data_IF_022808434701
#
_entry.id   IF_022808434701
#
_cell.length_a   1.000
_cell.length_b   1.000
_cell.length_c   1.000
_cell.angle_alpha   90.00
_cell.angle_beta   90.00
_cell.angle_gamma   90.00
#
_symmetry.space_group_name_H-M   'P 1'
#
loop_
_entity.id
_entity.type
_entity.pdbx_description
1 polymer ?
#
# COMPACT_ATOMS: atom_id res chain seq x y z
N UNK A 1 -13.98 -1.17 29.11
CA UNK A 1 -15.39 -0.98 28.86
C UNK A 1 -14.72 -0.17 27.26
N UNK A 2 -15.51 -1.42 26.39
CA UNK A 2 -15.47 -0.25 24.98
C UNK A 2 -16.92 0.12 25.26
N UNK A 3 -16.32 1.54 25.03
CA UNK A 3 -17.57 2.65 24.83
C UNK A 3 -18.31 2.87 23.68
N UNK A 4 -18.99 2.28 23.19
CA UNK A 4 -19.83 2.92 21.54
C UNK A 4 -20.00 4.21 21.24
N UNK A 5 -19.21 4.62 20.10
CA UNK A 5 -19.54 6.11 20.12
C UNK A 5 -20.05 6.28 18.92
N UNK A 6 -20.85 7.65 18.53
CA UNK A 6 -21.47 8.24 17.59
C UNK A 6 -20.53 9.34 16.82
N UNK A 7 -20.41 9.53 15.75
CA UNK A 7 -19.98 10.46 15.05
C UNK A 7 -20.50 10.25 13.69
N UNK A 8 -19.86 11.61 12.76
CA UNK A 8 -20.18 11.68 11.57
C UNK A 8 -19.16 11.38 10.35
N UNK A 9 -20.12 10.81 9.54
CA UNK A 9 -18.72 10.10 8.70
C UNK A 9 -19.19 10.60 7.32
N UNK A 10 -18.09 11.21 6.98
CA UNK A 10 -17.80 11.60 5.31
C UNK A 10 -17.20 10.79 4.51
N UNK A 11 -18.31 10.28 3.64
CA UNK A 11 -17.39 9.20 2.63
C UNK A 11 -17.27 10.21 0.73
N UNK A 12 -16.63 9.59 0.50
CA UNK A 12 -16.14 10.40 -0.68
C UNK A 12 -16.51 9.60 -1.82
N UNK A 13 -17.84 10.07 -2.81
CA UNK A 13 -18.53 9.32 -3.81
C UNK A 13 -17.84 9.96 -4.93
N UNK A 14 -17.57 9.13 -5.52
CA UNK A 14 -17.12 9.12 -7.42
C UNK A 14 -17.76 8.10 -8.18
N UNK A 15 -17.97 8.72 -9.26
CA UNK A 15 -18.82 7.41 -10.43
C UNK A 15 -17.53 6.90 -11.35
N UNK A 16 -15.88 7.12 -11.29
CA UNK A 16 -15.09 6.84 -12.32
C UNK A 16 -13.75 7.62 -12.33
N UNK A 17 -13.20 8.03 -13.03
CA UNK A 17 -11.88 8.92 -12.56
C UNK A 17 -11.72 10.14 -13.43
N UNK A 18 -13.19 10.03 -14.53
CA UNK A 18 -13.80 11.34 -14.89
C UNK A 18 -14.93 12.33 -14.40
N UNK A 19 -15.22 11.52 -13.04
CA UNK A 19 -15.92 12.28 -12.34
C UNK A 19 -15.71 13.23 -11.16
N UNK A 20 -16.43 14.19 -10.89
CA UNK A 20 -15.57 15.46 -10.02
C UNK A 20 -15.54 14.94 -8.70
N UNK A 21 -16.22 14.06 -8.38
CA UNK A 21 -16.51 13.45 -7.10
C UNK A 21 -17.32 14.49 -6.13
N UNK A 22 -17.90 13.96 -4.36
CA UNK A 22 -18.45 14.61 -3.44
C UNK A 22 -18.11 13.52 -2.61
N UNK A 23 -18.30 14.58 -1.15
CA UNK A 23 -18.60 13.89 0.10
C UNK A 23 -19.94 13.84 0.49
N UNK A 24 -20.60 12.40 0.56
CA UNK A 24 -21.74 11.76 1.42
C UNK A 24 -21.44 11.92 2.44
N UNK A 25 -22.49 12.40 3.51
CA UNK A 25 -22.49 12.74 4.87
C UNK A 25 -23.45 11.86 5.84
N UNK A 26 -23.04 10.89 7.03
CA UNK A 26 -23.86 10.22 7.20
C UNK A 26 -23.69 10.09 8.98
N UNK A 27 -24.41 9.82 9.91
CA UNK A 27 -24.31 9.88 11.17
C UNK A 27 -24.54 8.55 11.71
N UNK A 28 -23.38 7.97 12.22
CA UNK A 28 -22.91 6.99 12.87
C UNK A 28 -23.86 6.72 14.17
N UNK A 29 -24.83 5.59 14.36
CA UNK A 29 -24.74 5.95 15.92
C UNK A 29 -24.63 4.28 16.51
N UNK A 30 -24.04 4.84 17.83
CA UNK A 30 -23.58 3.58 18.61
C UNK A 30 -22.58 2.25 18.21
N UNK A 31 -22.02 2.57 17.50
CA UNK A 31 -20.89 1.83 16.86
C UNK A 31 -20.17 1.14 18.13
N UNK A 32 -19.90 0.40 17.99
CA UNK A 32 -19.09 -0.87 19.11
C UNK A 32 -17.40 -0.04 18.82
N UNK A 33 -16.67 0.15 19.98
CA UNK A 33 -15.12 0.38 19.59
C UNK A 33 -14.08 -0.84 19.73
N UNK A 34 -14.75 -1.77 19.56
CA UNK A 34 -14.59 -3.14 19.37
C UNK A 34 -14.68 -3.49 17.85
N UNK A 35 -15.33 -2.40 17.32
CA UNK A 35 -15.60 -2.96 15.52
C UNK A 35 -14.69 -2.19 14.62
N UNK A 36 -13.79 -3.08 13.86
CA UNK A 36 -13.28 -2.80 12.68
C UNK A 36 -13.35 -1.36 11.99
N UNK A 37 -12.75 -0.74 11.56
CA UNK A 37 -13.52 0.61 10.72
C UNK A 37 -13.60 -0.21 9.23
N UNK A 38 -13.61 -1.35 8.67
CA UNK A 38 -13.84 -2.25 7.32
C UNK A 38 -15.51 -2.68 7.95
N UNK A 39 -15.81 -3.49 9.30
CA UNK A 39 -17.17 -3.60 9.72
C UNK A 39 -18.01 -2.22 10.14
N UNK A 40 -17.17 -0.98 10.33
CA UNK A 40 -18.25 -0.16 10.60
C UNK A 40 -18.90 0.49 9.17
N UNK A 41 -17.67 0.41 8.24
CA UNK A 41 -18.24 0.97 6.49
C UNK A 41 -19.58 -0.39 5.92
N UNK A 42 -19.36 -1.59 6.42
CA UNK A 42 -20.33 -2.37 6.21
C UNK A 42 -21.60 -2.46 6.67
N UNK A 43 -21.57 -2.40 8.10
CA UNK A 43 -22.96 -1.34 8.84
C UNK A 43 -23.52 -0.34 8.13
N UNK A 44 -22.68 0.93 7.74
CA UNK A 44 -23.09 1.86 6.41
C UNK A 44 -23.47 1.32 5.41
N UNK A 45 -23.07 0.32 4.87
CA UNK A 45 -23.73 -0.32 3.87
C UNK A 45 -24.79 -0.97 3.71
N UNK A 46 -25.22 -1.71 4.92
CA UNK A 46 -26.49 -2.54 5.71
C UNK A 46 -27.47 -1.11 5.30
N UNK A 47 -27.11 -0.38 6.20
CA UNK A 47 -28.41 1.23 6.41
C UNK A 47 -28.77 1.68 5.24
N UNK A 48 -27.74 1.75 3.88
CA UNK A 48 -28.00 2.35 2.73
C UNK A 48 -28.76 1.34 1.70
N UNK A 49 -28.25 -0.01 2.14
CA UNK A 49 -29.17 -1.05 1.24
C UNK A 49 -30.83 -1.01 1.76
N UNK A 50 -31.13 -0.94 3.07
CA UNK A 50 -32.47 -0.91 3.75
C UNK A 50 -32.65 0.58 3.46
N UNK A 51 -32.22 1.54 3.13
CA UNK A 51 -32.93 2.64 2.51
C UNK A 51 -33.32 3.03 1.19
N UNK A 52 -32.91 1.67 0.42
CA UNK A 52 -32.37 1.56 -0.74
C UNK A 52 -31.99 3.02 -1.85
N UNK A 53 -30.77 2.89 -1.27
CA UNK A 53 -29.81 3.96 -1.69
C UNK A 53 -28.53 2.62 -1.92
N UNK A 54 -28.09 3.65 -2.67
CA UNK A 54 -26.58 3.11 -3.79
C UNK A 54 -25.53 2.88 -2.58
N UNK A 55 -25.17 1.57 -2.30
CA UNK A 55 -23.86 1.43 -1.46
C UNK A 55 -22.51 1.97 -1.73
N UNK A 56 -21.72 2.28 -0.71
CA UNK A 56 -20.43 2.93 -0.49
C UNK A 56 -19.14 1.53 -1.36
N UNK A 57 -18.40 2.27 -2.56
CA UNK A 57 -17.84 0.99 -3.01
C UNK A 57 -16.85 1.70 -2.18
N UNK A 58 -15.67 0.24 -1.79
CA UNK A 58 -14.20 0.03 -1.12
C UNK A 58 -13.90 -1.11 -1.20
N UNK A 59 -12.69 -1.34 -1.49
CA UNK A 59 -11.38 -2.13 -1.57
C UNK A 59 -11.60 -3.18 -0.05
N UNK A 60 -11.66 -4.47 -0.15
CA UNK A 60 -11.27 -5.33 0.55
C UNK A 60 -11.32 -6.44 0.51
N UNK A 61 -10.55 -7.47 1.31
CA UNK A 61 -10.23 -8.74 1.15
C UNK A 61 -9.69 -9.19 2.33
N UNK A 62 -8.44 -9.50 2.70
CA UNK A 62 -8.36 -10.89 3.80
C UNK A 62 -8.71 -10.32 5.33
N UNK A 63 -9.01 -9.20 5.36
CA UNK A 63 -9.20 -8.39 6.67
C UNK A 63 -8.34 -9.00 7.84
N UNK A 64 -7.31 -9.30 7.42
CA UNK A 64 -5.51 -9.72 8.30
C UNK A 64 -4.75 -8.57 8.02
N UNK A 65 -4.53 -7.66 7.42
CA UNK A 65 -3.25 -7.19 7.09
C UNK A 65 -2.57 -7.57 6.65
N UNK A 66 -2.99 -8.73 5.36
CA UNK A 66 -1.59 -9.38 4.60
C UNK A 66 -1.83 -8.70 3.15
N UNK A 67 -2.97 -8.51 2.53
CA UNK A 67 -3.34 -8.24 1.40
C UNK A 67 -3.17 -7.28 0.67
N UNK A 68 -3.46 -6.39 1.33
CA UNK A 68 -3.08 -4.88 0.93
C UNK A 68 -4.02 -3.74 0.00
N UNK A 69 -5.49 -5.10 0.07
CA UNK A 69 -6.52 -4.42 -0.73
C UNK A 69 -6.86 -2.94 -0.02
N UNK A 70 -7.00 -2.97 1.03
CA UNK A 70 -8.39 -2.21 1.87
C UNK A 70 -7.49 -0.86 2.12
N UNK A 71 -7.64 0.14 0.61
CA UNK A 71 -6.98 1.29 0.64
C UNK A 71 -7.54 2.39 0.53
N UNK A 72 -8.04 3.21 1.71
CA UNK A 72 -8.97 4.10 2.36
C UNK A 72 -7.68 4.96 2.75
N UNK A 73 -8.10 6.35 2.35
CA UNK A 73 -7.15 7.61 3.36
C UNK A 73 -8.24 7.94 4.23
N UNK A 74 -7.80 7.86 5.61
CA UNK A 74 -8.44 8.57 6.26
C UNK A 74 -8.53 9.57 7.80
N UNK A 75 -8.86 10.59 7.46
CA UNK A 75 -8.54 11.54 8.19
C UNK A 75 -7.10 12.69 8.03
N UNK A 76 -7.20 11.92 6.40
CA UNK A 76 -5.53 12.53 6.07
C UNK A 76 -4.40 11.91 6.24
N UNK A 77 -4.68 10.64 6.64
CA UNK A 77 -3.60 9.54 6.79
C UNK A 77 -3.96 8.01 5.85
N UNK A 78 -2.79 7.50 4.80
CA UNK A 78 -3.26 6.30 4.61
C UNK A 78 -3.67 5.20 5.69
N UNK A 79 -4.37 4.35 4.95
CA UNK A 79 -4.40 3.75 6.44
C UNK A 79 -5.28 3.88 7.41
N UNK A 80 -5.04 5.49 8.00
CA UNK A 80 -6.20 5.83 9.19
C UNK A 80 -4.44 6.34 10.57
N UNK A 81 -5.21 6.95 11.31
CA UNK A 81 -3.96 7.22 12.21
C UNK A 81 -3.43 6.49 12.68
N UNK A 82 -3.29 5.07 12.56
CA UNK A 82 -3.11 4.24 13.77
C UNK A 82 -1.39 3.83 12.95
N UNK A 83 -0.22 4.47 13.26
CA UNK A 83 1.12 3.90 12.69
C UNK A 83 1.00 2.18 12.39
N UNK A 84 1.54 1.58 11.21
CA UNK A 84 1.73 0.32 11.30
C UNK A 84 0.66 -0.40 11.12
N UNK A 85 -0.42 -0.02 11.25
CA UNK A 85 -1.62 -0.35 10.74
C UNK A 85 -1.97 -0.55 9.80
N UNK A 86 -2.86 -1.68 8.76
CA UNK A 86 -3.97 -1.67 7.96
C UNK A 86 -5.27 -1.01 7.87
N UNK A 87 -6.49 -0.63 6.95
CA UNK A 87 -7.37 -0.02 7.61
C UNK A 87 -8.01 -1.38 7.93
N UNK A 88 -8.14 -2.63 7.88
CA UNK A 88 -8.72 -3.56 8.15
C UNK A 88 -7.84 -3.84 9.69
N UNK A 89 -6.77 -3.27 10.27
CA UNK A 89 -6.57 -3.30 11.16
C UNK A 89 -6.92 -2.19 12.23
N UNK A 90 -7.58 -1.26 12.18
CA UNK A 90 -7.67 -0.30 12.79
C UNK A 90 -9.03 -0.25 13.14
N UNK A 91 -9.25 0.05 14.39
CA UNK A 91 -10.23 -0.05 15.08
C UNK A 91 -11.43 1.05 15.18
N UNK A 92 -12.50 0.85 15.61
CA UNK A 92 -13.28 2.13 15.90
C UNK A 92 -13.28 3.08 17.39
N UNK A 93 -12.25 2.29 18.13
CA UNK A 93 -11.50 2.59 19.45
C UNK A 93 -11.07 3.77 19.31
N UNK A 94 -10.52 3.49 18.33
CA UNK A 94 -9.26 5.04 18.13
C UNK A 94 -9.79 5.91 18.02
N UNK A 95 -10.90 6.68 17.80
CA UNK A 95 -11.71 7.54 17.33
C UNK A 95 -12.29 8.20 18.74
N UNK A 96 -13.03 9.33 18.93
CA UNK A 96 -13.98 9.84 19.97
C UNK A 96 -15.05 9.97 19.59
N UNK A 97 -16.18 9.63 20.71
CA UNK A 97 -17.75 10.27 20.47
C UNK A 97 -17.98 11.67 19.93
N UNK A 98 -19.02 11.95 19.04
CA UNK A 98 -18.73 12.85 18.74
C UNK A 98 -17.87 13.54 17.21
N UNK A 99 -16.31 12.83 16.68
CA UNK A 99 -15.24 12.85 15.70
C UNK A 99 -16.16 13.06 14.86
N UNK A 100 -15.83 14.01 13.59
CA UNK A 100 -15.53 13.73 11.99
C UNK A 100 -14.93 12.88 11.43
N UNK A 101 -15.19 11.91 10.90
CA UNK A 101 -14.21 10.64 10.14
C UNK A 101 -14.33 11.03 8.34
N UNK A 102 -13.55 11.32 8.29
CA UNK A 102 -13.44 11.53 6.20
C UNK A 102 -12.66 9.89 5.60
N UNK A 103 -13.45 9.71 4.89
CA UNK A 103 -12.43 8.65 4.00
C UNK A 103 -12.73 8.58 2.36
N UNK A 104 -11.87 8.98 1.95
CA UNK A 104 -11.80 9.12 0.51
C UNK A 104 -10.65 8.00 -0.06
N UNK A 105 -10.21 8.19 -1.71
CA UNK A 105 -9.57 6.69 -2.21
C UNK A 105 -8.20 7.49 -2.36
N UNK A 106 -7.11 6.55 -2.74
CA UNK A 106 -5.52 6.95 -3.18
C UNK A 106 -5.73 7.97 -3.69
N UNK A 107 -5.42 9.59 -3.83
CA UNK A 107 -5.05 10.78 -4.59
C UNK A 107 -3.92 10.35 -5.09
N UNK A 108 -3.66 9.74 -6.01
CA UNK A 108 -2.58 9.93 -7.19
C UNK A 108 -3.06 9.11 -8.62
N UNK A 109 -2.05 10.10 -9.57
CA UNK A 109 -2.60 10.02 -10.70
C UNK A 109 -2.61 8.40 -11.30
N UNK A 110 -1.78 7.60 -11.01
CA UNK A 110 -0.92 6.44 -11.07
C UNK A 110 -2.02 5.51 -10.85
N UNK A 111 -3.29 6.29 -9.63
CA UNK A 111 -4.12 5.08 -9.36
C UNK A 111 -5.53 5.74 -9.37
N UNK A 112 -6.17 5.82 -10.82
CA UNK A 112 -7.34 6.57 -11.32
C UNK A 112 -8.27 5.55 -10.37
N UNK A 113 -9.59 6.27 -10.15
CA UNK A 113 -10.34 5.72 -9.61
C UNK A 113 -11.66 5.32 -10.02
N UNK A 114 -11.75 4.07 -9.54
CA UNK A 114 -12.79 3.04 -10.38
C UNK A 114 -14.11 3.46 -10.03
N UNK A 115 -14.03 3.57 -8.68
CA UNK A 115 -15.56 4.03 -8.11
C UNK A 115 -15.35 4.23 -6.55
N UNK A 116 -16.13 5.82 -6.42
CA UNK A 116 -16.17 6.08 -4.70
C UNK A 116 -14.53 5.76 -4.15
N UNK A 117 -14.29 4.67 -3.75
CA UNK A 117 -13.22 4.81 -2.97
C UNK A 117 -12.17 3.52 -3.56
N UNK A 118 -12.34 2.78 -4.37
CA UNK A 118 -12.04 1.51 -5.43
C UNK A 118 -11.31 2.44 -6.67
N UNK A 119 -9.68 1.87 -6.24
CA UNK A 119 -8.92 2.52 -7.51
C UNK A 119 -7.87 1.13 -8.01
N UNK A 120 -8.03 1.54 -9.11
CA UNK A 120 -7.25 0.84 -9.75
C UNK A 120 -5.38 1.03 -9.77
N UNK A 121 -5.16 -0.27 -9.04
CA UNK A 121 -3.81 -0.14 -8.75
C UNK A 121 -2.50 -1.63 -9.87
N UNK A 122 -3.29 -2.01 -10.93
CA UNK A 122 -2.56 -2.78 -11.96
C UNK A 122 -1.40 -2.35 -12.30
N UNK A 123 -1.38 -0.61 -12.17
CA UNK A 123 0.36 -0.34 -12.26
C UNK A 123 1.31 -0.76 -11.55
N UNK A 124 1.46 -1.24 -9.85
CA UNK A 124 2.29 -1.97 -9.48
C UNK A 124 2.25 -3.44 -9.99
N UNK A 125 1.42 -4.51 -10.09
CA UNK A 125 1.46 -5.28 -10.68
C UNK A 125 2.41 -5.48 -12.28
N UNK A 126 2.43 -4.47 -12.65
CA UNK A 126 3.27 -3.98 -14.03
C UNK A 126 4.16 -3.88 -13.76
N UNK A 127 4.97 -3.32 -12.64
CA UNK A 127 6.05 -3.11 -11.84
C UNK A 127 6.62 -4.66 -11.99
N UNK A 128 6.04 -4.94 -10.68
CA UNK A 128 6.36 -6.64 -10.24
C UNK A 128 6.46 -7.36 -11.37
N UNK A 129 5.75 -7.37 -12.63
CA UNK A 129 6.23 -8.20 -14.09
C UNK A 129 7.23 -7.91 -14.49
N UNK A 130 7.55 -6.40 -14.76
CA UNK A 130 9.01 -6.02 -15.14
C UNK A 130 10.00 -6.84 -14.63
N UNK A 131 10.21 -6.96 -13.47
CA UNK A 131 11.47 -7.20 -12.64
C UNK A 131 11.32 -8.12 -11.19
N UNK A 132 9.97 -7.86 -10.62
CA UNK A 132 10.20 -7.95 -9.18
C UNK A 132 9.90 -10.00 -8.90
N UNK A 133 10.59 -10.56 -9.64
CA UNK A 133 10.55 -12.09 -9.79
C UNK A 133 12.39 -12.93 -10.06
N UNK A 134 12.77 -13.79 -9.61
CA UNK A 134 13.70 -14.51 -9.73
C UNK A 134 13.25 -15.21 -11.18
N UNK A 135 14.41 -15.41 -12.17
CA UNK A 135 14.04 -16.81 -13.46
C UNK A 135 13.87 -18.04 -12.71
N UNK A 136 13.63 -19.43 -13.13
CA UNK A 136 13.52 -20.41 -12.67
C UNK A 136 14.72 -20.90 -13.25
N UNK A 137 15.78 -21.64 -12.33
CA UNK A 137 16.80 -22.47 -12.81
C UNK A 137 16.25 -23.79 -13.10
N UNK A 138 16.95 -24.21 -14.81
CA UNK A 138 16.86 -25.37 -15.18
C UNK A 138 17.96 -26.81 -14.20
N UNK A 139 18.76 -26.06 -13.68
CA UNK A 139 19.62 -27.32 -13.17
C UNK A 139 19.77 -27.98 -11.89
N UNK A 140 20.34 -28.27 -11.46
CA UNK A 140 20.48 -29.51 -10.54
C UNK A 140 20.32 -27.85 -9.28
N UNK A 141 19.37 -28.96 -7.98
CA UNK A 141 18.88 -27.66 -6.75
C UNK A 141 20.82 -28.24 -6.26
N UNK A 142 21.27 -26.80 -5.30
CA UNK A 142 22.59 -27.19 -4.81
C UNK A 142 22.41 -27.76 -3.67
N UNK A 143 22.99 -28.24 -2.91
CA UNK A 143 23.01 -28.61 -1.31
C UNK A 143 22.60 -27.68 -0.63
N UNK A 144 21.87 -27.92 0.67
CA UNK A 144 21.26 -26.91 2.00
C UNK A 144 22.63 -26.97 1.92
N UNK A 145 22.52 -25.27 2.47
CA UNK A 145 24.04 -24.21 3.36
C UNK A 145 25.16 -24.39 2.25
N UNK A 146 25.08 -24.65 1.03
CA UNK A 146 26.20 -24.47 -0.57
C UNK A 146 26.75 -23.35 -0.49
N UNK A 147 25.25 -22.60 -0.37
CA UNK A 147 25.72 -20.35 -0.35
C UNK A 147 25.29 -20.29 0.80
N UNK A 148 26.24 -19.35 1.85
CA UNK A 148 25.48 -18.94 3.13
C UNK A 148 25.96 -17.48 2.84
N UNK A 149 24.66 -16.73 3.75
CA UNK A 149 23.68 -16.27 3.72
C UNK A 149 23.85 -15.18 5.24
N UNK A 150 24.94 -13.95 5.52
CA UNK A 150 24.93 -13.20 6.44
C UNK A 150 23.76 -12.90 7.06
N UNK A 151 23.43 -13.63 8.51
CA UNK A 151 22.40 -13.14 8.86
C UNK A 151 21.35 -11.78 9.00
N UNK A 152 22.31 -10.74 9.36
CA UNK A 152 22.15 -9.16 8.74
C UNK A 152 21.54 -9.32 7.56
N UNK A 153 21.91 -10.12 6.63
CA UNK A 153 21.64 -9.49 4.83
C UNK A 153 20.06 -10.24 5.00
N UNK A 154 19.69 -11.37 5.47
CA UNK A 154 18.58 -12.20 5.51
C UNK A 154 17.62 -11.42 6.11
N UNK A 155 17.76 -10.91 7.49
CA UNK A 155 17.17 -10.34 8.09
C UNK A 155 16.48 -9.05 7.07
N UNK A 156 17.51 -8.31 6.70
CA UNK A 156 16.80 -6.89 5.80
C UNK A 156 16.08 -7.65 5.07
N UNK A 157 16.55 -8.24 3.79
CA UNK A 157 16.10 -9.09 2.99
C UNK A 157 14.36 -9.24 3.51
N UNK A 158 14.17 -10.21 4.31
CA UNK A 158 13.05 -10.98 4.85
C UNK A 158 11.96 -9.19 5.29
N UNK A 159 12.67 -8.36 6.01
CA UNK A 159 11.61 -6.91 5.99
C UNK A 159 11.40 -6.52 5.23
N UNK A 160 12.56 -6.04 3.77
CA UNK A 160 12.00 -5.60 2.33
C UNK A 160 10.84 -6.72 1.78
N UNK A 161 10.63 -7.60 2.34
CA UNK A 161 9.46 -8.92 1.74
C UNK A 161 8.26 -8.30 2.31
N UNK A 162 8.30 -7.59 3.04
CA UNK A 162 6.80 -7.90 4.02
C UNK A 162 6.19 -7.08 3.17
N UNK A 163 6.60 -6.04 2.39
CA UNK A 163 5.64 -5.00 1.45
C UNK A 163 4.59 -5.58 0.84
N UNK A 164 3.23 -5.35 1.26
CA UNK A 164 2.25 -5.69 0.82
C UNK A 164 1.37 -5.11 -0.36
N UNK A 165 2.32 -4.42 -1.20
CA UNK A 165 1.74 -3.67 -1.72
C UNK A 165 0.49 -2.42 -2.21
N UNK A 166 -0.01 -2.53 -0.83
CA UNK A 166 -1.06 -1.49 -0.69
C UNK A 166 -1.33 -0.27 -1.37
N UNK A 167 -0.23 0.76 -1.71
CA UNK A 167 -0.08 1.75 -2.19
C UNK A 167 -0.20 2.89 -1.33
N UNK A 168 -0.18 2.91 -0.05
CA UNK A 168 0.24 3.79 0.96
C UNK A 168 1.23 5.00 0.83
N UNK A 169 2.43 4.32 0.50
CA UNK A 169 3.69 4.98 0.50
C UNK A 169 3.47 5.97 -0.91
N UNK A 170 2.62 5.82 -1.81
CA UNK A 170 2.47 6.68 -3.09
C UNK A 170 1.69 7.33 -2.64
N UNK A 171 0.51 6.96 -2.04
CA UNK A 171 -0.68 7.72 -1.50
C UNK A 171 -0.04 8.73 -0.55
N UNK A 172 0.62 8.51 0.15
CA UNK A 172 1.55 9.74 1.06
C UNK A 172 2.36 10.45 0.13
N UNK A 173 2.79 10.14 -0.31
CA UNK A 173 4.11 10.70 -1.36
C UNK A 173 3.28 12.21 -1.94
N UNK A 174 3.73 13.51 -1.84
CA UNK A 174 3.40 14.78 -2.30
C UNK A 174 4.00 14.82 -3.80
N UNK A 175 4.34 14.14 -4.40
CA UNK A 175 4.95 13.60 -6.05
C UNK A 175 4.50 12.22 -6.23
N UNK A 176 3.40 11.55 -5.42
CA UNK A 176 2.77 10.29 -5.98
C UNK A 176 4.03 9.31 -6.56
N UNK A 177 5.32 9.23 -5.97
CA UNK A 177 6.23 8.42 -5.89
C UNK A 177 6.20 6.85 -5.58
N UNK A 178 6.71 5.95 -6.49
CA UNK A 178 6.21 4.29 -6.57
C UNK A 178 7.93 3.86 -5.34
N UNK A 179 8.73 4.67 -5.35
CA UNK A 179 9.88 4.46 -5.16
C UNK A 179 10.49 3.45 -3.64
N UNK A 180 9.42 3.79 -2.89
CA UNK A 180 9.63 2.42 -1.53
C UNK A 180 9.50 1.35 -1.95
N UNK A 181 8.11 0.86 -2.39
CA UNK A 181 7.70 -0.34 -3.68
C UNK A 181 8.36 -0.44 -3.97
N UNK A 182 8.93 -0.05 -5.19
CA UNK A 182 9.95 -0.68 -5.88
C UNK A 182 11.11 -1.16 -5.32
N UNK A 183 11.70 -0.07 -4.35
CA UNK A 183 12.88 -0.18 -3.57
C UNK A 183 12.97 -1.44 -2.54
N UNK A 184 11.76 -1.94 -1.97
CA UNK A 184 11.41 -2.95 -1.19
C UNK A 184 11.65 -4.23 -1.99
N UNK A 185 10.66 -4.71 -3.24
CA UNK A 185 10.93 -5.62 -3.86
C UNK A 185 12.84 -5.84 -4.48
N UNK A 186 13.23 -4.80 -4.74
CA UNK A 186 14.90 -5.00 -5.83
C UNK A 186 15.67 -5.22 -4.46
N UNK A 187 15.38 -4.56 -2.79
CA UNK A 187 16.33 -4.64 -2.10
C UNK A 187 16.38 -6.08 -1.44
N UNK A 188 15.06 -6.69 -1.18
CA UNK A 188 15.08 -7.77 -0.87
C UNK A 188 15.74 -9.15 -1.93
N UNK A 189 15.76 -8.76 -3.42
CA UNK A 189 16.18 -9.89 -4.54
C UNK A 189 17.64 -9.58 -4.82
N UNK A 190 18.54 -8.43 -4.03
CA UNK A 190 19.70 -7.99 -4.69
C UNK A 190 20.69 -8.58 -3.11
N UNK A 191 19.59 -8.66 -1.59
CA UNK A 191 20.11 -9.12 -0.96
C UNK A 191 20.38 -10.71 -1.02
N UNK A 192 19.63 -11.35 -1.09
CA UNK A 192 19.30 -12.80 -1.15
C UNK A 192 20.23 -13.04 -2.69
N UNK A 193 20.97 -14.55 -2.53
CA UNK A 193 22.01 -15.20 -3.60
C UNK A 193 21.23 -15.15 -4.78
N UNK A 194 19.71 -15.74 -4.49
CA UNK A 194 18.89 -15.93 -5.99
C UNK A 194 18.27 -14.52 -6.75
N UNK A 195 18.53 -13.75 -6.05
CA UNK A 195 18.51 -12.78 -7.04
C UNK A 195 19.55 -11.95 -7.95
N UNK A 196 20.44 -12.36 -7.12
CA UNK A 196 21.54 -11.22 -7.63
C UNK A 196 21.99 -11.47 -9.12
N UNK A 197 21.35 -12.77 -9.69
CA UNK A 197 22.04 -13.03 -10.97
C UNK A 197 21.38 -11.76 -12.20
N UNK A 198 20.06 -11.95 -11.37
CA UNK A 198 19.04 -10.28 -12.34
C UNK A 198 19.22 -9.16 -11.45
N UNK A 199 20.23 -9.17 -10.64
CA UNK A 199 19.79 -7.77 -10.23
C UNK A 199 20.34 -6.17 -10.96
N UNK A 200 20.66 -6.46 -11.84
CA UNK A 200 21.18 -5.01 -12.74
C UNK A 200 19.90 -4.76 -13.63
N UNK A 201 19.77 -5.84 -14.41
CA UNK A 201 18.30 -5.59 -14.82
C UNK A 201 16.87 -5.89 -14.13
N UNK A 202 17.07 -6.39 -13.28
CA UNK A 202 15.60 -5.89 -12.36
C UNK A 202 15.77 -4.64 -11.99
N UNK A 203 16.87 -3.68 -11.39
CA UNK A 203 16.51 -2.42 -11.22
C UNK A 203 16.58 -1.68 -12.40
N UNK A 204 17.20 -1.76 -13.56
CA UNK A 204 16.41 -0.87 -14.50
C UNK A 204 15.04 -1.40 -15.10
N UNK A 205 14.59 -2.53 -14.94
CA UNK A 205 13.53 -2.68 -15.49
C UNK A 205 12.25 -2.21 -14.64
N UNK A 206 12.19 -2.53 -13.70
CA UNK A 206 11.36 -1.83 -12.44
C UNK A 206 11.47 -0.27 -12.55
N UNK A 207 12.24 0.37 -12.39
CA UNK A 207 12.58 1.97 -12.32
C UNK A 207 11.81 2.48 -13.47
N UNK A 208 12.18 2.13 -14.83
CA UNK A 208 11.89 2.41 -15.97
C UNK A 208 10.47 2.00 -15.92
N UNK A 209 9.65 0.83 -15.74
CA UNK A 209 8.90 0.65 -15.53
C UNK A 209 7.54 1.27 -14.67
N UNK A 210 8.09 2.15 -13.32
CA UNK A 210 7.95 2.75 -12.68
C UNK A 210 7.66 4.68 -13.39
N UNK A 211 8.60 4.90 -13.81
CA UNK A 211 8.56 5.80 -15.19
C UNK A 211 7.62 6.25 -15.57
N UNK A 212 7.62 5.08 -16.82
CA UNK A 212 6.72 4.74 -17.97
C UNK A 212 4.96 5.07 -17.52
N UNK A 213 4.65 4.06 -16.46
CA UNK A 213 3.22 4.40 -15.48
C UNK A 213 3.27 5.26 -14.99
N UNK A 214 4.09 6.88 -15.26
CA UNK A 214 3.65 8.17 -14.84
C UNK A 214 3.63 8.36 -12.80
N UNK A 215 4.38 7.48 -12.13
CA UNK A 215 4.81 7.60 -10.94
C UNK A 215 5.95 9.13 -10.60
N UNK A 216 5.85 9.61 -10.04
CA UNK A 216 6.79 11.08 -9.83
C UNK A 216 7.55 10.74 -8.93
N UNK A 217 8.76 11.68 -9.13
CA UNK A 217 9.91 11.42 -8.60
C UNK A 217 10.71 11.49 -7.18
N UNK A 218 11.27 10.87 -6.68
CA UNK A 218 11.41 11.01 -5.11
C UNK A 218 12.32 12.07 -4.84
N UNK A 219 11.80 12.55 -3.59
CA UNK A 219 12.60 13.87 -3.11
C UNK A 219 12.63 14.03 -1.77
N UNK A 220 12.74 12.34 -1.20
CA UNK A 220 13.05 11.98 -0.01
C UNK A 220 12.84 12.14 1.23
N UNK A 221 11.05 13.05 1.27
CA UNK A 221 10.39 13.46 2.39
C UNK A 221 9.76 12.56 3.49
N UNK A 222 10.36 10.98 3.21
CA UNK A 222 10.30 10.47 4.67
C UNK A 222 8.45 10.26 4.79
N UNK A 223 7.76 10.44 3.97
CA UNK A 223 6.06 10.57 4.31
C UNK A 223 6.03 9.08 4.21
N UNK A 224 6.67 7.91 3.00
CA UNK A 224 6.42 6.81 2.27
C UNK A 224 6.45 6.15 3.81
N UNK A 225 7.90 6.33 4.53
CA UNK A 225 8.27 5.37 5.69
C UNK A 225 7.40 5.34 6.49
N UNK A 226 6.50 6.73 6.76
CA UNK A 226 6.07 7.29 8.21
C UNK A 226 4.82 6.83 8.35
N UNK A 227 4.01 5.95 7.27
CA UNK A 227 2.36 6.20 6.58
C UNK A 227 2.35 4.63 5.96
N UNK A 228 3.66 3.70 6.08
CA UNK A 228 3.68 2.34 5.98
C UNK A 228 3.26 1.24 6.65
N UNK A 229 2.15 1.04 6.32
CA UNK A 229 1.63 -0.37 7.49
C UNK A 229 2.71 -1.51 7.36
N UNK A 230 3.39 -1.82 7.24
CA UNK A 230 4.55 -2.67 6.97
C UNK A 230 5.82 -2.15 7.49
N UNK A 231 6.44 -0.71 7.99
CA UNK A 231 7.35 -0.39 8.15
C UNK A 231 8.39 -0.54 7.52
N UNK A 232 8.47 -0.52 5.70
CA UNK A 232 9.28 -0.45 5.09
C UNK A 232 10.33 0.61 5.52
N UNK A 233 11.83 0.11 5.38
CA UNK A 233 12.45 1.76 5.78
C UNK A 233 13.01 2.43 4.48
N UNK A 234 12.64 3.20 4.46
CA UNK A 234 13.89 4.56 3.16
C UNK A 234 14.98 4.33 3.12
N UNK A 235 15.47 3.40 3.94
CA UNK A 235 17.17 2.52 3.40
C UNK A 235 16.97 1.92 2.05
N UNK A 236 15.75 1.31 1.88
CA UNK A 236 15.80 0.42 0.81
C UNK A 236 15.61 1.59 -0.53
N UNK A 237 15.27 2.72 -0.49
CA UNK A 237 15.45 3.78 -1.80
C UNK A 237 16.84 3.89 -1.82
N UNK A 238 17.77 4.08 -0.81
CA UNK A 238 19.31 4.27 -1.49
C UNK A 238 20.00 3.21 -1.85
N UNK A 239 19.54 1.82 -1.58
CA UNK A 239 20.05 0.57 -2.16
C UNK A 239 19.30 0.67 -3.22
N UNK A 240 18.04 1.43 -3.88
CA UNK A 240 17.83 1.05 -5.30
C UNK A 240 18.71 1.52 -5.77
N UNK A 241 19.09 3.09 -5.42
CA UNK A 241 19.61 4.27 -6.04
C UNK A 241 20.98 3.47 -6.55
N UNK A 242 21.81 2.87 -5.44
CA UNK A 242 22.90 2.40 -5.94
C UNK A 242 23.12 0.84 -6.92
N UNK A 243 21.77 0.37 -6.54
CA UNK A 243 21.65 -0.77 -7.82
C UNK A 243 21.41 -0.67 -9.12
N UNK A 244 20.98 0.73 -9.07
CA UNK A 244 20.52 1.40 -10.66
C UNK A 244 21.57 1.69 -10.91
N UNK A 245 22.47 3.16 -10.31
CA UNK A 245 23.99 3.24 -10.68
C UNK A 245 24.75 2.23 -11.33
N UNK A 246 24.97 1.00 -10.19
CA UNK A 246 25.98 0.07 -10.68
C UNK A 246 25.42 -1.05 -12.05
N UNK A 247 24.30 -0.49 -12.34
CA UNK A 247 23.51 -1.30 -13.49
C UNK A 247 23.69 -0.30 -14.76
N UNK A 248 23.68 0.85 -14.42
CA UNK A 248 24.15 1.53 -15.71
C UNK A 248 25.19 1.97 -16.14
N UNK A 249 26.66 1.65 -15.04
CA UNK A 249 27.85 2.10 -15.34
C UNK A 249 28.45 0.62 -15.78
N UNK A 250 27.84 -0.86 -15.78
CA UNK A 250 27.81 -1.94 -16.61
C UNK A 250 27.32 -2.46 -17.55
N UNK A 251 26.39 -1.36 -18.88
CA UNK A 251 26.31 -1.27 -19.77
C UNK A 251 27.11 -0.67 -20.71
#
# INVERSE_FOLDING_TARGET
MDTNISFTLKVWRQKGPNDKGHFDTFEMQDIPGDTSFLEMLDILNEQLIEDGKEPFVFDHDCREGICGMCSLYINGHPHGPAQGATTCQLYMRRFHDGDVITVEPWRSAAFPVIRDCMVDRSAFDKIIAAGGYTSVRTGQAQDANAILIPKDDADEAMDCATCIGCGACVAACKNGSAMLFVSSKVSQLALLPQGRPEAAKRAKAMVMKMEELGFGNCTNTRACEAECPKNESIANIARLNREFIKAKLND
#
